data_IF_314167705295
#
_entry.id   IF_314167705295
#
_cell.length_a   1.000
_cell.length_b   1.000
_cell.length_c   1.000
_cell.angle_alpha   90.00
_cell.angle_beta   90.00
_cell.angle_gamma   90.00
#
_symmetry.space_group_name_H-M   'P 1'
#
loop_
_entity.id
_entity.type
_entity.pdbx_description
1 polymer ?
#
# COMPACT_ATOMS: atom_id res chain seq x y z
N UNK A 1 35.50 1.07 6.38
CA UNK A 1 34.14 1.36 5.67
C UNK A 1 33.59 -0.20 5.53
N UNK A 2 34.48 -1.61 6.10
CA UNK A 2 33.44 -2.68 5.64
C UNK A 2 33.19 -3.44 7.48
N UNK A 3 33.65 -2.69 8.18
CA UNK A 3 33.31 -3.64 9.31
C UNK A 3 31.55 -3.36 9.68
N UNK A 4 31.08 -2.25 9.02
CA UNK A 4 29.45 -1.59 9.44
C UNK A 4 28.89 -2.64 8.58
N UNK A 5 29.27 -3.04 7.41
CA UNK A 5 28.48 -3.74 6.52
C UNK A 5 27.78 -5.22 7.22
N UNK A 6 29.43 -5.32 7.52
CA UNK A 6 29.49 -7.32 8.23
C UNK A 6 28.73 -7.31 9.80
N UNK A 7 28.42 -6.05 10.02
CA UNK A 7 27.61 -5.97 11.47
C UNK A 7 26.20 -5.91 11.14
N UNK A 8 25.58 -5.19 9.85
CA UNK A 8 24.20 -5.70 9.29
C UNK A 8 23.95 -6.66 8.55
N UNK A 9 24.76 -7.32 7.65
CA UNK A 9 24.87 -8.53 7.12
C UNK A 9 25.61 -9.37 7.56
N UNK A 10 24.88 -9.78 9.14
CA UNK A 10 26.12 -10.59 9.88
C UNK A 10 25.79 -12.28 9.08
N UNK A 11 26.85 -12.57 9.27
CA UNK A 11 26.72 -14.57 7.72
C UNK A 11 25.67 -15.38 7.62
N UNK A 12 25.41 -14.52 6.71
CA UNK A 12 23.97 -15.33 6.44
C UNK A 12 24.64 -16.71 5.92
N UNK A 13 23.78 -17.01 7.32
CA UNK A 13 23.57 -19.22 7.01
C UNK A 13 22.44 -19.14 6.02
N UNK A 14 22.59 -18.77 4.82
CA UNK A 14 21.61 -19.20 3.89
C UNK A 14 21.34 -20.64 3.52
N UNK A 15 20.29 -20.99 3.53
CA UNK A 15 20.28 -22.12 2.92
C UNK A 15 19.31 -22.73 1.21
N UNK A 16 19.99 -23.41 0.96
CA UNK A 16 19.66 -23.53 -0.90
C UNK A 16 18.61 -23.63 -0.94
N UNK A 17 17.56 -24.58 0.35
CA UNK A 17 16.04 -24.65 0.50
C UNK A 17 15.49 -23.74 1.17
N UNK A 18 13.78 -23.00 0.59
CA UNK A 18 13.12 -22.42 2.01
C UNK A 18 12.64 -23.08 2.95
N UNK A 19 12.67 -22.39 3.49
CA UNK A 19 11.77 -23.08 5.11
C UNK A 19 11.23 -23.91 5.38
N UNK A 20 10.04 -23.27 4.34
CA UNK A 20 9.10 -24.47 3.78
C UNK A 20 9.27 -26.06 2.88
N UNK A 21 10.58 -25.95 3.31
CA UNK A 21 11.16 -27.01 2.25
C UNK A 21 12.56 -27.93 3.27
N UNK A 22 12.75 -26.96 4.35
CA UNK A 22 12.78 -28.19 5.43
C UNK A 22 14.90 -26.78 5.39
N UNK A 23 14.79 -25.94 4.85
CA UNK A 23 15.71 -24.87 5.03
C UNK A 23 15.64 -23.94 6.09
N UNK A 24 16.74 -23.66 6.29
CA UNK A 24 17.09 -21.96 7.24
C UNK A 24 15.70 -21.42 7.07
N UNK A 25 14.74 -21.00 8.03
CA UNK A 25 13.93 -19.44 7.83
C UNK A 25 14.71 -18.85 8.10
N UNK A 26 14.48 -17.78 6.44
CA UNK A 26 15.18 -16.45 6.86
C UNK A 26 15.02 -15.18 7.53
N UNK A 27 14.10 -15.28 8.45
CA UNK A 27 13.14 -14.55 9.70
C UNK A 27 13.40 -15.50 10.75
N UNK A 28 13.60 -15.28 11.80
CA UNK A 28 13.60 -15.20 13.41
C UNK A 28 11.74 -15.83 13.80
N UNK A 29 11.71 -14.70 13.48
CA UNK A 29 10.08 -14.09 13.59
C UNK A 29 9.25 -13.43 12.90
N UNK A 30 8.30 -14.17 12.39
CA UNK A 30 6.99 -12.72 11.66
C UNK A 30 6.56 -11.40 12.50
N UNK A 31 7.15 -10.39 11.38
CA UNK A 31 6.58 -8.99 12.44
C UNK A 31 5.39 -8.66 12.60
N UNK A 32 4.48 -8.40 13.97
CA UNK A 32 3.37 -8.35 14.15
C UNK A 32 3.05 -7.09 12.80
N UNK A 33 1.58 -7.43 12.30
CA UNK A 33 1.31 -6.42 11.34
C UNK A 33 -0.09 -6.24 11.33
N UNK A 34 -1.00 -5.25 11.39
CA UNK A 34 0.04 -3.84 11.58
C UNK A 34 0.43 -3.41 12.68
N UNK A 35 1.95 -2.65 12.37
CA UNK A 35 2.61 -2.07 14.13
C UNK A 35 1.57 -1.66 14.97
N UNK A 36 1.94 -1.88 16.41
CA UNK A 36 0.70 -0.90 17.28
C UNK A 36 1.72 -0.10 17.70
N UNK A 37 1.87 1.14 16.87
CA UNK A 37 2.89 2.44 17.54
C UNK A 37 2.16 3.33 18.40
N UNK A 38 2.36 3.34 19.44
CA UNK A 38 2.14 4.20 20.45
C UNK A 38 1.42 5.66 20.10
N UNK A 39 2.03 6.39 18.92
CA UNK A 39 1.62 7.53 18.39
C UNK A 39 0.18 7.57 17.79
N UNK A 40 -0.09 6.26 17.19
CA UNK A 40 -1.37 5.76 16.32
C UNK A 40 -2.58 6.05 18.07
N UNK A 41 -2.77 5.97 18.46
CA UNK A 41 -3.46 5.91 19.88
C UNK A 41 -3.41 7.67 20.38
N UNK A 42 -2.48 7.93 20.24
CA UNK A 42 -2.76 9.60 20.29
C UNK A 42 -3.26 10.43 19.43
N UNK A 43 -2.85 10.32 18.30
CA UNK A 43 -3.78 10.83 16.87
C UNK A 43 -4.88 10.79 16.73
N UNK A 44 -5.46 9.42 16.91
CA UNK A 44 -6.97 8.54 17.23
C UNK A 44 -7.49 9.72 18.48
N UNK A 45 -7.46 9.79 19.69
CA UNK A 45 -7.63 10.23 20.62
C UNK A 45 -7.71 12.05 20.11
N UNK A 46 -6.72 12.70 19.29
CA UNK A 46 -6.82 13.60 18.96
C UNK A 46 -8.44 14.18 17.89
N UNK A 47 -8.07 13.05 17.23
CA UNK A 47 -9.47 12.91 15.81
C UNK A 47 -10.72 12.93 16.69
N UNK A 48 -10.79 12.25 17.79
CA UNK A 48 -12.06 12.29 18.47
C UNK A 48 -12.13 13.39 19.12
N UNK A 49 -11.32 13.99 19.87
CA UNK A 49 -11.45 15.64 20.40
C UNK A 49 -11.52 16.66 19.67
N UNK A 50 -11.04 16.87 18.23
CA UNK A 50 -11.78 18.04 17.20
C UNK A 50 -12.46 17.52 16.44
N UNK A 51 -13.23 16.09 16.27
CA UNK A 51 -14.53 15.61 15.69
C UNK A 51 -13.77 15.26 13.79
N UNK A 52 -12.62 15.93 13.68
CA UNK A 52 -12.11 15.34 11.86
C UNK A 52 -11.91 14.20 11.74
N UNK A 53 -12.59 13.26 12.58
CA UNK A 53 -12.70 11.78 11.72
C UNK A 53 -13.76 11.22 11.26
N UNK A 54 -14.87 12.23 11.54
CA UNK A 54 -16.12 12.44 10.20
C UNK A 54 -16.63 12.97 9.71
N UNK A 55 -15.45 14.34 9.23
CA UNK A 55 -15.57 15.20 8.34
C UNK A 55 -15.10 14.56 6.97
N UNK A 56 -16.45 15.00 6.19
CA UNK A 56 -15.73 14.67 4.80
C UNK A 56 -14.78 15.16 3.89
N UNK A 57 -14.52 16.74 4.18
CA UNK A 57 -13.85 17.68 4.03
C UNK A 57 -13.06 18.19 5.15
N UNK A 58 -12.11 17.04 6.06
CA UNK A 58 -11.41 17.55 7.14
C UNK A 58 -10.18 17.64 6.50
N UNK A 59 -9.24 18.26 7.54
CA UNK A 59 -7.86 18.80 6.82
C UNK A 59 -6.62 17.64 6.89
N UNK A 60 -6.47 16.45 7.00
CA UNK A 60 -6.05 15.43 6.78
C UNK A 60 -5.89 14.65 5.58
N UNK A 61 -7.04 14.85 4.60
CA UNK A 61 -7.62 14.65 3.72
C UNK A 61 -6.31 15.42 2.73
N UNK A 62 -5.98 16.72 2.69
CA UNK A 62 -5.18 17.23 1.71
C UNK A 62 -3.97 17.58 1.98
N UNK A 63 -3.61 16.87 3.72
CA UNK A 63 -2.28 17.13 3.88
C UNK A 63 -1.88 15.61 3.41
N UNK A 64 -2.73 14.53 3.32
CA UNK A 64 -2.11 13.25 2.83
C UNK A 64 -1.92 13.15 1.33
N UNK A 65 -2.95 13.90 0.73
CA UNK A 65 -2.90 14.39 -0.90
C UNK A 65 -1.27 14.77 -1.05
N UNK A 66 -1.09 15.79 -0.53
CA UNK A 66 0.51 17.09 -0.81
C UNK A 66 1.45 15.63 -0.54
N UNK A 67 1.33 14.87 0.86
CA UNK A 67 2.86 14.06 0.64
C UNK A 67 2.74 12.75 -0.05
N UNK A 68 1.94 12.65 -0.53
CA UNK A 68 1.51 11.72 -1.69
C UNK A 68 2.16 12.26 -2.89
N UNK A 69 1.37 13.46 -3.45
CA UNK A 69 2.12 13.98 -4.16
C UNK A 69 3.84 14.23 -4.62
N UNK A 70 3.97 14.52 -3.13
CA UNK A 70 5.78 14.70 -2.83
C UNK A 70 6.33 13.21 -3.30
N UNK A 71 5.71 12.25 -2.67
CA UNK A 71 6.63 11.44 -2.35
C UNK A 71 6.66 9.97 -4.04
N UNK A 72 5.33 10.33 -4.87
CA UNK A 72 5.33 9.51 -6.06
C UNK A 72 5.72 10.96 -6.98
N UNK A 73 6.29 12.20 -7.22
CA UNK A 73 6.07 12.97 -7.46
C UNK A 73 5.48 13.39 -9.03
N UNK A 74 3.95 13.41 -8.86
CA UNK A 74 3.08 13.57 -10.02
C UNK A 74 2.51 14.64 -9.46
N UNK A 75 1.32 15.51 -10.35
CA UNK A 75 1.19 16.97 -10.62
C UNK A 75 -0.20 16.39 -9.65
N UNK A 76 -1.35 15.26 -9.64
CA UNK A 76 -2.24 15.08 -8.73
C UNK A 76 -2.22 13.80 -8.02
N UNK A 77 -2.76 14.34 -7.09
CA UNK A 77 -3.32 13.12 -6.19
C UNK A 77 -4.96 12.80 -5.64
N UNK A 78 -5.51 11.89 -6.41
CA UNK A 78 -7.22 11.60 -5.74
C UNK A 78 -7.24 10.64 -4.86
N UNK A 79 -7.71 10.64 -3.85
CA UNK A 79 -7.92 10.33 -2.73
C UNK A 79 -9.39 9.11 -3.16
N UNK A 80 -9.08 7.96 -2.52
CA UNK A 80 -10.17 7.10 -2.48
C UNK A 80 -10.88 5.82 -1.40
N UNK A 81 -11.82 5.61 -1.42
CA UNK A 81 -12.46 4.74 0.07
C UNK A 81 -11.65 3.26 -0.48
N UNK A 82 -10.97 2.59 -1.58
CA UNK A 82 -10.49 1.87 -1.35
C UNK A 82 -9.12 1.78 -2.99
N UNK A 83 -8.41 0.42 -3.11
CA UNK A 83 -7.52 0.43 -4.08
C UNK A 83 -8.01 0.19 -5.10
N UNK A 84 -9.60 -0.88 -5.10
CA UNK A 84 -10.14 -0.97 -6.08
C UNK A 84 -11.54 -0.31 -7.04
N UNK A 85 -11.36 0.67 -5.92
CA UNK A 85 -12.61 1.72 -6.24
C UNK A 85 -11.35 2.75 -7.14
N UNK A 86 -10.46 2.97 -6.95
CA UNK A 86 -9.12 3.36 -7.22
C UNK A 86 -8.81 3.15 -8.67
N UNK A 87 -8.69 1.94 -8.89
CA UNK A 87 -8.79 0.82 -10.33
C UNK A 87 -9.97 1.23 -11.10
N UNK A 88 -10.89 1.21 -10.34
CA UNK A 88 -12.31 1.26 -11.12
C UNK A 88 -12.51 2.50 -11.75
N UNK A 89 -12.49 3.68 -10.82
CA UNK A 89 -12.60 5.13 -11.24
C UNK A 89 -11.32 5.77 -12.72
N UNK A 90 -10.21 5.21 -12.35
CA UNK A 90 -9.24 5.87 -13.12
C UNK A 90 -9.40 5.23 -14.63
N UNK A 91 -10.06 3.78 -15.16
CA UNK A 91 -10.83 3.11 -16.17
C UNK A 91 -11.89 4.04 -16.49
N UNK A 92 -12.49 4.21 -15.81
CA UNK A 92 -14.11 4.97 -16.14
C UNK A 92 -13.58 6.53 -16.70
N UNK A 93 -12.78 7.12 -16.24
CA UNK A 93 -12.04 8.45 -16.35
C UNK A 93 -11.38 8.02 -17.74
N UNK A 94 -11.44 6.81 -18.16
CA UNK A 94 -10.92 7.34 -19.87
C UNK A 94 -11.91 7.00 -20.80
N UNK A 95 -13.03 7.29 -19.80
CA UNK A 95 -14.55 6.74 -20.91
C UNK A 95 -13.87 6.24 -22.54
N UNK A 96 -13.61 4.83 -22.34
CA UNK A 96 -13.45 4.09 -23.52
C UNK A 96 -15.00 3.11 -23.95
N UNK A 97 -14.85 3.40 -25.81
CA UNK A 97 -15.85 3.04 -26.17
C UNK A 97 -16.47 1.47 -25.61
N UNK A 98 -17.37 1.28 -25.78
CA UNK A 98 -17.81 -0.37 -25.72
C UNK A 98 -16.83 -1.22 -26.84
N UNK A 99 -16.30 -2.20 -26.35
CA UNK A 99 -15.61 -3.05 -27.37
C UNK A 99 -13.75 -3.17 -26.94
N UNK A 100 -14.18 -1.71 -26.27
CA UNK A 100 -12.39 -1.50 -26.34
C UNK A 100 -12.11 -3.07 -25.25
N UNK A 101 -10.44 -3.05 -25.47
CA UNK A 101 -10.02 -4.18 -24.93
C UNK A 101 -8.92 -3.75 -23.55
N UNK A 102 -8.70 -4.18 -22.46
CA UNK A 102 -7.86 -3.88 -21.29
C UNK A 102 -6.71 -5.07 -21.56
N UNK A 103 -5.25 -4.83 -21.45
CA UNK A 103 -4.64 -5.46 -21.08
C UNK A 103 -4.51 -6.10 -19.45
N UNK A 104 -4.12 -6.66 -19.29
CA UNK A 104 -3.64 -6.70 -17.48
C UNK A 104 -2.57 -8.39 -17.82
N UNK A 105 -2.05 -8.14 -16.59
CA UNK A 105 -1.38 -9.37 -16.02
C UNK A 105 -2.22 -10.38 -15.92
N UNK A 106 -1.58 -11.64 -16.08
CA UNK A 106 -2.02 -13.04 -16.51
C UNK A 106 -2.31 -13.40 -14.68
N UNK A 107 -1.48 -13.28 -13.76
CA UNK A 107 -1.32 -13.38 -11.95
C UNK A 107 -1.84 -12.18 -11.22
N UNK A 108 -2.55 -11.44 -11.07
CA UNK A 108 -3.24 -10.45 -10.47
C UNK A 108 -4.16 -10.49 -9.38
N UNK A 109 -4.20 -9.27 -8.86
CA UNK A 109 -5.55 -9.16 -7.46
C UNK A 109 -6.78 -9.14 -8.36
N UNK A 110 -7.70 -9.88 -7.85
CA UNK A 110 -9.21 -10.49 -8.53
C UNK A 110 -9.86 -8.87 -8.74
N UNK A 111 -9.78 -8.20 -8.18
CA UNK A 111 -10.32 -6.71 -8.81
C UNK A 111 -10.00 -6.72 -9.97
N UNK A 112 -8.55 -6.45 -10.35
CA UNK A 112 -8.03 -5.62 -11.64
C UNK A 112 -8.99 -6.63 -12.87
N UNK A 113 -9.22 -7.57 -12.78
CA UNK A 113 -9.78 -8.34 -13.48
C UNK A 113 -11.47 -7.79 -13.39
N UNK A 114 -12.46 -7.98 -12.52
CA UNK A 114 -13.30 -7.67 -12.58
C UNK A 114 -13.59 -6.64 -12.83
N UNK A 115 -13.38 -5.44 -12.59
CA UNK A 115 -13.76 -3.99 -12.52
C UNK A 115 -13.35 -4.04 -14.18
N UNK A 116 -12.66 -4.48 -14.96
CA UNK A 116 -13.01 -4.41 -16.68
C UNK A 116 -14.11 -4.80 -16.65
N UNK A 117 -14.98 -5.47 -16.56
CA UNK A 117 -16.07 -6.46 -16.53
C UNK A 117 -17.13 -5.49 -16.33
N UNK A 118 -17.12 -4.39 -15.59
CA UNK A 118 -17.94 -3.21 -15.68
C UNK A 118 -18.17 -2.19 -15.86
N UNK A 119 -17.21 -1.58 -16.83
CA UNK A 119 -16.83 -0.76 -17.65
C UNK A 119 -18.14 -0.62 -18.92
#
# INVERSE_FOLDING_TARGET
>A
MSALFDLVFGSMMSSDKPAILGGIPVRAAEPVWPPCDAWLSELFAQFANDGSWGRYHGPHCPALVEALRELHQVPHVALTCSGSFGVELALRSLKLPAGSEVILSAYDYKPNFTTVLEL
#
